data_IF_305597735971
#
_entry.id   IF_305597735971
#
_cell.length_a   1.000
_cell.length_b   1.000
_cell.length_c   1.000
_cell.angle_alpha   90.00
_cell.angle_beta   90.00
_cell.angle_gamma   90.00
#
_symmetry.space_group_name_H-M   'P 1'
#
loop_
_entity.id
_entity.type
_entity.pdbx_description
1 polymer ?
#
# COMPACT_ATOMS: atom_id res chain seq x y z
N UNK A 1 44.33 -50.47 -24.42
CA UNK A 1 44.45 -51.14 -23.36
C UNK A 1 45.32 -49.81 -22.34
N UNK A 2 44.39 -49.29 -21.74
CA UNK A 2 43.95 -48.96 -20.30
C UNK A 2 45.16 -49.00 -19.37
N UNK A 3 45.66 -47.69 -18.47
CA UNK A 3 45.56 -47.70 -17.17
C UNK A 3 45.81 -46.16 -16.71
N UNK A 4 44.98 -45.61 -15.66
CA UNK A 4 44.64 -44.33 -15.54
C UNK A 4 44.97 -43.98 -13.63
N UNK A 5 45.87 -43.78 -13.51
CA UNK A 5 46.58 -42.91 -12.40
C UNK A 5 47.37 -41.27 -12.50
N UNK A 6 47.14 -40.75 -12.14
CA UNK A 6 46.86 -40.14 -10.78
C UNK A 6 46.01 -38.45 -11.12
N UNK A 7 45.07 -38.27 -9.94
CA UNK A 7 44.11 -37.40 -9.96
C UNK A 7 44.80 -36.71 -8.83
N UNK A 8 45.09 -35.44 -9.22
CA UNK A 8 45.38 -33.68 -7.57
C UNK A 8 45.08 -33.18 -8.97
N UNK A 9 43.60 -32.19 -8.59
CA UNK A 9 43.31 -30.38 -8.06
C UNK A 9 43.11 -30.87 -6.91
N UNK A 10 44.58 -29.55 -6.49
CA UNK A 10 44.89 -29.60 -5.12
C UNK A 10 43.55 -29.06 -4.72
N UNK A 11 42.33 -29.45 -4.15
CA UNK A 11 41.20 -28.87 -3.37
C UNK A 11 41.97 -27.82 -2.06
N UNK A 12 41.81 -26.74 -2.27
CA UNK A 12 42.14 -25.90 -1.65
C UNK A 12 41.34 -25.43 -0.67
N UNK A 13 40.88 -26.29 0.65
CA UNK A 13 39.97 -25.97 1.28
C UNK A 13 40.15 -24.52 2.21
N UNK A 14 39.32 -23.66 1.64
CA UNK A 14 38.95 -21.98 2.36
C UNK A 14 38.47 -22.54 3.79
N UNK A 15 39.35 -21.91 4.91
CA UNK A 15 38.70 -22.24 6.08
C UNK A 15 37.48 -21.26 6.12
N UNK A 16 35.93 -22.07 6.16
CA UNK A 16 34.89 -21.33 6.35
C UNK A 16 34.89 -20.44 7.94
N UNK A 17 35.56 -19.09 7.88
CA UNK A 17 35.34 -18.59 8.89
C UNK A 17 32.99 -18.52 9.47
N UNK A 18 33.17 -20.09 9.67
CA UNK A 18 31.95 -19.80 10.59
C UNK A 18 31.79 -18.81 11.60
N UNK A 19 30.55 -18.12 11.21
CA UNK A 19 30.05 -17.18 12.22
C UNK A 19 29.88 -17.97 13.94
N UNK A 20 30.83 -17.87 14.20
CA UNK A 20 30.90 -18.58 15.72
C UNK A 20 30.69 -17.59 16.37
N UNK A 21 28.75 -17.25 16.45
CA UNK A 21 28.85 -16.79 17.55
C UNK A 21 29.10 -17.16 19.13
N UNK A 22 29.61 -16.34 20.04
CA UNK A 22 29.93 -16.75 20.97
C UNK A 22 28.86 -16.76 22.06
N UNK A 23 28.42 -17.50 22.87
CA UNK A 23 27.10 -17.90 23.36
C UNK A 23 26.30 -16.48 24.17
N UNK A 24 27.35 -15.67 24.23
CA UNK A 24 26.91 -14.50 25.49
C UNK A 24 25.99 -13.56 24.68
N UNK A 25 26.41 -13.59 23.54
CA UNK A 25 25.21 -13.30 22.30
C UNK A 25 23.88 -13.28 22.25
N UNK A 26 24.11 -14.60 22.29
CA UNK A 26 22.46 -15.24 22.46
C UNK A 26 21.39 -14.49 23.18
N UNK A 27 21.64 -14.28 24.42
CA UNK A 27 20.87 -13.07 25.20
C UNK A 27 20.97 -11.71 24.80
N UNK A 28 21.70 -11.07 24.13
CA UNK A 28 21.82 -9.57 23.86
C UNK A 28 20.85 -9.61 22.49
N UNK A 29 20.59 -10.40 21.40
CA UNK A 29 20.24 -10.51 20.17
C UNK A 29 18.84 -11.02 20.72
N UNK A 30 18.67 -11.68 21.71
CA UNK A 30 17.19 -11.90 21.82
C UNK A 30 16.38 -11.13 22.86
N UNK A 31 17.12 -10.21 23.76
CA UNK A 31 16.63 -9.30 24.06
C UNK A 31 16.04 -7.45 23.28
N UNK A 32 17.02 -7.39 22.31
CA UNK A 32 16.95 -6.45 20.76
C UNK A 32 15.96 -7.15 20.01
N UNK A 33 15.32 -8.51 19.85
CA UNK A 33 14.46 -8.89 19.13
C UNK A 33 13.04 -8.75 20.08
N UNK A 34 13.11 -8.84 20.93
CA UNK A 34 11.87 -8.55 21.60
C UNK A 34 11.71 -6.67 22.34
N UNK A 35 12.79 -6.16 22.13
CA UNK A 35 12.75 -4.34 21.87
C UNK A 35 12.34 -4.11 20.90
N UNK A 36 12.70 -4.65 19.59
CA UNK A 36 12.10 -4.46 18.71
C UNK A 36 10.85 -5.08 17.94
N UNK A 37 10.32 -5.96 18.64
CA UNK A 37 9.07 -7.25 18.17
C UNK A 37 7.94 -6.60 18.99
N UNK A 38 8.00 -5.67 19.51
CA UNK A 38 6.50 -5.35 20.44
C UNK A 38 6.03 -3.93 19.78
N UNK A 39 6.51 -3.58 18.91
CA UNK A 39 6.34 -2.26 18.52
C UNK A 39 5.22 -2.66 17.35
N UNK A 40 5.34 -4.03 16.64
CA UNK A 40 4.34 -4.37 15.66
C UNK A 40 2.77 -4.59 15.49
N UNK A 41 2.59 -4.56 16.89
CA UNK A 41 1.56 -5.19 17.57
C UNK A 41 0.75 -4.41 17.58
N UNK A 42 0.69 -3.17 18.13
CA UNK A 42 -0.22 -2.26 18.45
C UNK A 42 -0.96 -1.50 17.52
N UNK A 43 -0.83 -1.28 16.73
CA UNK A 43 -1.09 -0.41 15.17
C UNK A 43 -2.30 -0.68 14.74
N UNK A 44 -2.86 -1.62 15.43
CA UNK A 44 -4.32 -1.61 14.57
C UNK A 44 -5.60 -2.29 15.60
N UNK A 45 -5.29 -0.86 16.65
CA UNK A 45 -6.34 -1.06 17.88
C UNK A 45 -6.78 0.29 17.85
N UNK A 46 -7.78 0.42 16.66
CA UNK A 46 -8.94 1.39 16.38
C UNK A 46 -9.78 1.50 15.62
N UNK A 47 -10.77 -0.09 16.21
CA UNK A 47 -12.32 0.31 15.31
C UNK A 47 -13.40 0.17 16.77
N UNK A 48 -13.78 1.52 16.93
CA UNK A 48 -15.36 1.38 17.96
C UNK A 48 -16.30 1.18 17.39
N UNK A 49 -16.36 0.25 17.01
CA UNK A 49 -18.03 -0.48 16.47
C UNK A 49 -18.27 -1.64 16.95
N UNK A 50 -19.41 -1.99 17.78
CA UNK A 50 -20.12 -2.61 18.35
C UNK A 50 -20.20 -3.01 20.09
N UNK A 51 -20.82 -1.86 20.98
CA UNK A 51 -21.72 -2.35 21.35
C UNK A 51 -23.06 -1.59 21.81
N UNK A 52 -23.61 -2.21 21.24
CA UNK A 52 -25.37 -1.95 21.61
C UNK A 52 -26.34 -3.50 21.86
N UNK A 53 -26.10 -3.62 23.31
CA UNK A 53 -27.29 -4.82 23.18
C UNK A 53 -28.67 -4.38 22.88
N UNK A 54 -29.20 -4.73 21.98
CA UNK A 54 -31.18 -4.56 21.58
C UNK A 54 -31.68 -5.64 22.23
N UNK A 55 -31.83 -5.67 23.88
CA UNK A 55 -32.72 -6.12 24.72
C UNK A 55 -34.00 -5.79 25.40
N UNK A 56 -35.51 -6.37 24.65
CA UNK A 56 -36.92 -6.25 25.55
C UNK A 56 -37.65 -5.40 24.57
N UNK A 57 -38.89 -6.58 23.94
CA UNK A 57 -39.83 -6.24 23.52
C UNK A 57 -40.69 -6.69 24.58
N UNK A 58 -41.75 -5.28 24.46
CA UNK A 58 -42.99 -5.53 25.50
C UNK A 58 -43.44 -5.12 26.79
N UNK A 59 -44.15 -3.82 26.69
CA UNK A 59 -45.76 -3.87 27.32
C UNK A 59 -45.93 -2.34 27.09
N UNK A 60 -47.44 -2.42 26.94
CA UNK A 60 -48.80 -1.98 27.03
C UNK A 60 -48.83 -0.44 26.95
N UNK A 61 -50.07 0.18 26.02
CA UNK A 61 -50.83 1.11 25.63
C UNK A 61 -51.86 1.90 26.89
N UNK A 62 -52.51 2.54 27.54
CA UNK A 62 -52.68 4.16 27.35
C UNK A 62 -52.33 4.81 27.97
N UNK A 63 -52.79 5.82 28.20
CA UNK A 63 -52.61 7.50 29.12
C UNK A 63 -53.01 8.85 28.65
N UNK A 64 -54.04 9.29 28.83
CA UNK A 64 -54.47 10.76 27.83
C UNK A 64 -54.01 11.73 28.59
N UNK A 65 -54.37 12.95 27.89
CA UNK A 65 -54.98 14.87 27.88
C UNK A 65 -53.36 15.59 28.04
N UNK A 66 -53.15 16.27 26.81
CA UNK A 66 -53.13 17.56 26.29
C UNK A 66 -51.80 18.63 27.27
N UNK A 67 -50.72 19.10 26.25
CA UNK A 67 -50.65 20.21 25.94
C UNK A 67 -49.60 20.63 25.30
N UNK A 68 -49.73 21.05 24.08
CA UNK A 68 -48.53 22.21 23.54
C UNK A 68 -47.30 21.88 22.82
N UNK A 69 -46.86 21.53 21.58
CA UNK A 69 -46.36 21.84 20.86
C UNK A 69 -45.54 23.51 21.14
N UNK A 70 -43.98 23.75 20.75
CA UNK A 70 -43.20 22.93 19.68
C UNK A 70 -41.73 22.14 20.38
N UNK A 71 -41.31 21.23 19.73
CA UNK A 71 -40.99 21.20 17.89
C UNK A 71 -40.38 19.89 17.71
N UNK A 72 -40.44 19.66 16.24
CA UNK A 72 -40.86 18.03 15.49
C UNK A 72 -39.02 18.20 14.85
N UNK A 73 -39.05 16.83 14.44
CA UNK A 73 -39.25 15.24 14.69
C UNK A 73 -37.95 14.45 14.17
N UNK A 74 -38.08 13.59 14.80
CA UNK A 74 -37.51 12.09 14.08
C UNK A 74 -36.21 12.03 14.01
N UNK A 75 -35.61 10.99 14.43
CA UNK A 75 -34.53 10.06 13.85
C UNK A 75 -35.21 8.52 13.34
N UNK A 76 -35.78 8.77 12.36
CA UNK A 76 -35.97 7.26 11.94
C UNK A 76 -34.74 6.02 11.91
N UNK A 77 -35.43 4.66 12.62
CA UNK A 77 -34.51 3.87 12.33
C UNK A 77 -34.00 3.83 11.01
N UNK A 78 -32.78 2.80 11.15
CA UNK A 78 -32.42 2.07 9.70
C UNK A 78 -31.71 1.24 9.85
N UNK A 79 -33.09 0.12 9.42
CA UNK A 79 -32.80 -1.62 8.90
C UNK A 79 -33.43 -1.54 7.80
N UNK A 80 -32.50 -1.76 6.34
CA UNK A 80 -33.18 -2.81 5.72
C UNK A 80 -32.02 -2.63 3.96
N UNK A 81 -30.98 -3.27 4.49
CA UNK A 81 -30.35 -4.12 3.60
C UNK A 81 -30.77 -3.47 1.44
N UNK A 82 -29.41 -3.56 0.78
CA UNK A 82 -29.44 -3.46 -0.44
C UNK A 82 -29.03 -2.46 -1.19
N UNK A 83 -27.74 -2.28 -1.87
CA UNK A 83 -27.48 -1.85 -2.91
C UNK A 83 -28.06 -1.12 -3.92
N UNK A 84 -28.16 -0.16 -5.04
CA UNK A 84 -26.45 0.36 -5.56
C UNK A 84 -26.49 1.82 -5.83
N UNK A 85 -25.19 2.73 -6.25
CA UNK A 85 -24.75 3.14 -6.70
C UNK A 85 -25.98 4.96 -6.92
N UNK A 86 -25.33 6.26 -5.91
CA UNK A 86 -24.96 7.39 -6.32
C UNK A 86 -25.62 8.98 -5.32
N UNK A 87 -24.41 9.65 -5.90
CA UNK A 87 -24.82 11.20 -5.56
C UNK A 87 -24.86 11.62 -4.33
N UNK A 88 -24.05 12.08 -3.66
CA UNK A 88 -23.25 13.47 -3.39
C UNK A 88 -22.72 14.34 -2.63
N UNK A 89 -21.70 15.03 -2.18
CA UNK A 89 -21.46 16.49 -2.23
C UNK A 89 -20.37 16.06 -0.84
N UNK A 90 -19.03 16.81 -1.54
CA UNK A 90 -18.54 17.77 -1.71
C UNK A 90 -17.82 18.56 -0.27
N UNK A 91 -16.38 18.21 0.26
CA UNK A 91 -15.41 19.33 0.34
C UNK A 91 -14.07 19.16 -0.11
N UNK A 92 -13.95 19.88 -1.40
CA UNK A 92 -12.89 20.55 -2.00
C UNK A 92 -12.00 19.96 -1.90
N UNK A 93 -11.06 19.38 -3.30
CA UNK A 93 -9.95 19.20 -3.69
C UNK A 93 -10.33 19.95 -4.75
N UNK A 94 -9.61 20.84 -5.26
CA UNK A 94 -9.39 21.32 -6.50
C UNK A 94 -9.44 20.80 -7.08
N UNK A 95 -10.26 21.04 -8.51
CA UNK A 95 -9.91 20.44 -9.58
C UNK A 95 -8.49 21.06 -9.95
N UNK A 96 -7.52 20.17 -9.72
CA UNK A 96 -6.42 21.14 -10.37
C UNK A 96 -6.28 20.48 -12.29
N UNK A 97 -7.08 20.68 -12.72
CA UNK A 97 -7.32 20.98 -13.80
C UNK A 97 -5.75 21.11 -14.61
N UNK A 98 -5.56 19.51 -14.61
CA UNK A 98 -4.35 19.45 -15.64
C UNK A 98 -4.58 20.20 -16.53
N UNK A 99 -4.18 21.24 -17.35
CA UNK A 99 -3.83 22.00 -18.43
C UNK A 99 -4.06 20.88 -19.80
N UNK A 100 -4.99 20.68 -20.33
CA UNK A 100 -5.15 20.25 -21.81
C UNK A 100 -3.80 20.71 -23.16
N UNK A 101 -2.75 20.29 -22.78
CA UNK A 101 -1.73 21.25 -23.58
C UNK A 101 -1.03 21.90 -22.76
N UNK A 102 0.33 21.98 -23.09
CA UNK A 102 1.62 22.15 -23.68
C UNK A 102 2.72 21.38 -23.86
N UNK A 103 3.27 20.63 -24.77
CA UNK A 103 4.46 20.03 -24.90
C UNK A 103 4.64 18.92 -23.87
N UNK A 104 5.12 17.48 -24.58
CA UNK A 104 5.55 16.36 -24.26
C UNK A 104 7.27 16.96 -23.73
N UNK A 105 6.93 17.10 -22.27
CA UNK A 105 8.65 17.60 -21.89
C UNK A 105 8.73 15.81 -21.69
N UNK A 106 9.90 15.85 -22.58
CA UNK A 106 10.65 14.77 -22.80
C UNK A 106 11.33 14.26 -21.23
N UNK A 107 10.71 14.64 -20.01
CA UNK A 107 11.48 15.11 -18.78
C UNK A 107 10.08 13.94 -18.02
N UNK A 108 10.28 13.27 -16.88
CA UNK A 108 9.44 12.79 -16.05
C UNK A 108 9.02 13.99 -14.71
N UNK A 109 7.85 14.45 -14.19
CA UNK A 109 8.83 15.21 -12.74
C UNK A 109 9.03 14.38 -12.01
N UNK A 110 9.62 14.77 -10.91
CA UNK A 110 9.68 14.15 -9.53
C UNK A 110 8.54 13.23 -8.84
N UNK A 111 8.76 12.05 -8.52
CA UNK A 111 7.54 11.07 -8.38
C UNK A 111 8.31 10.73 -6.27
N UNK A 112 7.34 11.03 -5.79
CA UNK A 112 7.47 10.80 -4.38
C UNK A 112 6.94 9.45 -4.31
N UNK A 113 7.27 7.96 -3.74
CA UNK A 113 6.83 7.10 -3.69
C UNK A 113 6.90 6.67 -2.16
N UNK A 114 5.55 6.85 -1.92
CA UNK A 114 5.16 6.69 -0.49
C UNK A 114 4.40 5.19 0.22
N UNK A 115 4.05 4.88 -1.12
CA UNK A 115 3.50 3.60 -0.16
C UNK A 115 3.21 2.83 -1.40
N UNK A 116 3.24 0.79 -1.07
CA UNK A 116 2.90 0.06 -1.90
C UNK A 116 1.94 -0.95 -1.58
N UNK A 117 1.01 -1.64 -2.35
CA UNK A 117 0.11 -2.53 -1.88
C UNK A 117 -0.03 -3.42 -3.50
N UNK A 118 0.60 -4.98 -3.04
CA UNK A 118 0.27 -5.78 -3.65
C UNK A 118 -0.52 -6.44 -3.36
N UNK A 119 -0.98 -7.20 -4.04
CA UNK A 119 -2.48 -8.04 -4.57
C UNK A 119 -1.79 -8.97 -5.22
N UNK A 120 -2.88 -10.39 -5.59
CA UNK A 120 -2.96 -10.86 -6.77
C UNK A 120 -3.94 -10.66 -7.94
N UNK A 121 -4.95 -10.19 -7.32
CA UNK A 121 -6.23 -9.29 -8.26
C UNK A 121 -5.58 -8.02 -8.99
N UNK A 122 -5.20 -7.39 -9.68
CA UNK A 122 -4.67 -6.35 -10.30
C UNK A 122 -5.80 -5.17 -9.92
N UNK A 123 -7.31 -5.41 -9.48
CA UNK A 123 -8.13 -3.89 -9.17
C UNK A 123 -8.01 -4.03 -7.92
N UNK A 124 -7.11 -4.56 -7.25
CA UNK A 124 -6.92 -4.54 -5.98
C UNK A 124 -5.30 -3.86 -5.74
N UNK A 125 -4.47 -4.01 -6.01
CA UNK A 125 -3.06 -3.53 -6.44
C UNK A 125 -3.23 -1.87 -6.28
N UNK A 126 -2.35 -1.33 -5.45
CA UNK A 126 -2.47 0.38 -5.54
C UNK A 126 -1.01 0.70 -5.23
N UNK A 127 -0.67 2.19 -5.46
CA UNK A 127 0.72 2.61 -5.36
C UNK A 127 0.21 4.07 -4.61
N UNK A 128 1.17 4.73 -4.14
CA UNK A 128 0.63 6.38 -3.80
C UNK A 128 1.92 6.75 -4.13
N UNK A 129 1.86 7.86 -5.43
CA UNK A 129 2.83 8.88 -5.78
C UNK A 129 2.85 10.17 -5.57
N UNK A 130 3.25 11.01 -4.98
CA UNK A 130 2.98 12.44 -4.60
C UNK A 130 1.40 12.63 -3.38
N UNK A 131 1.51 11.57 -2.79
CA UNK A 131 0.84 11.83 -1.84
C UNK A 131 -1.01 11.49 -2.48
N UNK A 132 -0.83 11.02 -3.57
CA UNK A 132 -2.12 10.54 -4.30
C UNK A 132 -2.11 8.81 -4.76
N UNK A 133 -2.59 7.90 -4.33
CA UNK A 133 -3.18 6.69 -4.50
C UNK A 133 -3.67 6.65 -5.88
N UNK A 134 -3.01 5.07 -6.59
CA UNK A 134 -2.96 5.31 -8.15
C UNK A 134 -3.08 3.35 -8.20
N UNK A 135 -3.85 3.06 -8.73
CA UNK A 135 -4.30 1.96 -9.83
C UNK A 135 -3.68 1.17 -10.67
N UNK A 136 -3.68 0.31 -11.21
CA UNK A 136 -3.06 -0.09 -12.44
C UNK A 136 -4.03 0.46 -14.03
N UNK A 137 -3.53 0.94 -14.45
CA UNK A 137 -3.81 1.93 -15.68
C UNK A 137 -4.06 3.16 -15.73
N UNK A 138 -3.99 3.97 -14.07
CA UNK A 138 -4.36 5.35 -14.02
C UNK A 138 -3.00 6.17 -14.52
N UNK A 139 -3.09 7.19 -14.73
CA UNK A 139 -1.59 8.36 -15.16
C UNK A 139 -1.66 9.23 -14.07
N UNK A 140 -0.67 8.96 -13.59
CA UNK A 140 -0.07 9.83 -12.15
C UNK A 140 0.20 11.31 -12.64
N UNK A 141 0.94 11.26 -14.34
CA UNK A 141 1.40 12.22 -14.85
C UNK A 141 0.98 12.67 -16.36
N UNK A 142 1.24 13.28 -16.68
CA UNK A 142 1.07 13.91 -18.61
C UNK A 142 2.05 12.81 -19.04
N UNK A 143 1.53 11.91 -19.98
CA UNK A 143 2.16 11.10 -20.65
C UNK A 143 2.75 9.78 -19.96
N UNK A 144 2.40 9.69 -18.39
CA UNK A 144 2.95 8.63 -17.64
C UNK A 144 1.62 8.31 -17.24
N UNK A 145 2.17 6.60 -17.63
CA UNK A 145 1.03 5.00 -17.21
C UNK A 145 1.18 4.21 -16.85
N UNK A 146 0.47 3.69 -15.65
CA UNK A 146 1.14 2.65 -14.51
C UNK A 146 0.76 1.39 -15.72
N UNK A 147 1.50 0.48 -15.85
CA UNK A 147 1.29 -0.52 -16.82
C UNK A 147 0.67 -1.61 -15.75
N UNK A 148 1.57 -1.92 -14.65
CA UNK A 148 1.71 -2.88 -13.90
C UNK A 148 2.16 -2.45 -12.89
N UNK A 149 1.82 -3.28 -11.59
CA UNK A 149 2.11 -3.18 -9.96
C UNK A 149 2.93 -4.26 -9.45
N UNK A 150 3.78 -4.98 -9.83
CA UNK A 150 4.36 -5.86 -9.08
C UNK A 150 4.72 -5.97 -7.95
N UNK A 151 5.48 -7.00 -7.06
CA UNK A 151 5.56 -7.11 -5.52
C UNK A 151 6.66 -6.37 -4.88
N UNK A 152 7.75 -6.17 -6.10
CA UNK A 152 8.89 -5.28 -5.22
C UNK A 152 8.71 -4.57 -6.59
N UNK A 153 8.50 -3.93 -7.98
CA UNK A 153 8.15 -3.07 -8.38
C UNK A 153 7.04 -2.67 -9.14
N UNK A 154 7.32 -1.52 -10.15
CA UNK A 154 6.40 -1.07 -10.62
C UNK A 154 6.86 -0.47 -12.01
N UNK A 155 5.93 -1.08 -13.15
CA UNK A 155 6.21 -0.91 -14.38
C UNK A 155 5.20 0.33 -14.51
N UNK A 156 5.99 1.26 -15.24
CA UNK A 156 5.29 2.50 -16.22
C UNK A 156 5.48 2.82 -18.17
N UNK A 157 4.92 3.43 -18.22
CA UNK A 157 4.85 3.35 -20.12
C UNK A 157 4.82 5.35 -19.48
N UNK A 158 5.73 5.67 -20.38
CA UNK A 158 6.17 7.47 -20.40
C UNK A 158 6.60 7.38 -22.15
N UNK A 159 5.76 8.36 -22.57
CA UNK A 159 5.59 8.53 -23.65
C UNK A 159 6.10 7.46 -24.70
N UNK A 160 5.14 6.25 -24.46
CA UNK A 160 5.45 4.52 -25.00
C UNK A 160 6.65 4.48 -25.08
N UNK A 161 7.24 5.08 -24.08
CA UNK A 161 9.04 4.17 -23.21
C UNK A 161 8.60 3.00 -22.01
N UNK A 162 8.81 2.07 -21.68
CA UNK A 162 8.52 1.35 -20.88
C UNK A 162 9.41 1.15 -19.85
N UNK A 163 9.38 1.59 -18.66
CA UNK A 163 10.24 1.81 -17.40
C UNK A 163 9.86 1.49 -16.12
N UNK A 164 11.03 0.58 -15.39
CA UNK A 164 10.56 -0.08 -13.95
C UNK A 164 11.19 1.24 -12.99
N UNK A 165 10.48 0.86 -12.04
CA UNK A 165 10.89 1.73 -10.78
C UNK A 165 10.88 0.83 -9.21
N UNK A 166 11.47 0.27 -8.48
CA UNK A 166 11.43 -0.46 -7.20
C UNK A 166 10.69 0.40 -6.26
N UNK A 167 9.76 -0.49 -5.78
CA UNK A 167 8.48 -0.07 -4.61
C UNK A 167 9.38 0.53 -3.62
N UNK A 168 8.78 1.59 -3.33
CA UNK A 168 9.07 2.94 -2.75
C UNK A 168 10.33 3.88 -2.91
N UNK A 169 10.87 3.70 -4.42
CA UNK A 169 11.98 4.45 -4.31
C UNK A 169 11.30 5.57 -5.38
N UNK A 170 11.97 7.07 -5.00
CA UNK A 170 11.41 8.20 -5.63
C UNK A 170 12.41 8.33 -6.72
N UNK A 171 11.61 9.08 -7.77
CA UNK A 171 12.13 9.01 -9.13
C UNK A 171 12.38 10.91 -8.65
N UNK A 172 13.34 11.02 -9.07
CA UNK A 172 14.18 12.20 -8.36
C UNK A 172 13.93 13.72 -9.71
N UNK A 173 13.32 13.37 -11.02
CA UNK A 173 12.53 14.21 -12.09
C UNK A 173 14.12 14.12 -12.93
N UNK A 174 13.30 13.86 -13.80
CA UNK A 174 14.36 13.86 -14.99
C UNK A 174 14.19 12.52 -16.46
N UNK A 175 15.01 12.88 -17.61
CA UNK A 175 15.04 11.66 -18.80
C UNK A 175 14.91 10.24 -17.78
N UNK A 176 13.36 9.52 -18.65
CA UNK A 176 13.59 8.72 -18.44
C UNK A 176 14.93 7.75 -19.04
N UNK A 177 16.26 7.62 -18.59
CA UNK A 177 17.00 6.80 -19.47
C UNK A 177 16.93 5.49 -18.96
N UNK A 178 16.36 4.35 -19.98
CA UNK A 178 15.99 2.70 -19.67
C UNK A 178 17.76 2.40 -19.48
N UNK A 179 18.44 2.58 -18.40
CA UNK A 179 19.66 2.22 -17.72
C UNK A 179 18.84 1.08 -16.55
N UNK A 180 18.75 0.43 -17.02
CA UNK A 180 19.41 -1.51 -16.52
C UNK A 180 19.02 -1.11 -14.83
N UNK A 181 18.04 -1.67 -14.34
CA UNK A 181 17.80 -1.56 -13.14
C UNK A 181 19.33 -2.52 -12.34
N UNK A 182 19.82 -1.81 -11.22
CA UNK A 182 20.82 -3.08 -10.45
C UNK A 182 22.34 -3.23 -10.93
N UNK A 183 22.76 -2.47 -10.53
CA UNK A 183 24.48 -2.38 -10.46
C UNK A 183 24.70 -2.03 -9.33
N UNK A 184 24.88 -2.31 -7.86
CA UNK A 184 25.84 -2.68 -6.95
C UNK A 184 25.76 -3.27 -6.14
#
# INVERSE_FOLDING_TARGET
MDNQTELTPKASVRPSNGLFIPGYLLPIYALLFIAFGWFAREHWHNSPALDRPAAMLSQAVPSAIAQTAPTPPAVVDPKVVNQPSKDTAVQENTDKEIPPGELASDELPALRYSAHVYASEDEKRSITLNGQRYHEGDSPAANLTIEQIQQDVTIFNFNGEVFTLDALEDWPGGKVDVANPSEK
#
